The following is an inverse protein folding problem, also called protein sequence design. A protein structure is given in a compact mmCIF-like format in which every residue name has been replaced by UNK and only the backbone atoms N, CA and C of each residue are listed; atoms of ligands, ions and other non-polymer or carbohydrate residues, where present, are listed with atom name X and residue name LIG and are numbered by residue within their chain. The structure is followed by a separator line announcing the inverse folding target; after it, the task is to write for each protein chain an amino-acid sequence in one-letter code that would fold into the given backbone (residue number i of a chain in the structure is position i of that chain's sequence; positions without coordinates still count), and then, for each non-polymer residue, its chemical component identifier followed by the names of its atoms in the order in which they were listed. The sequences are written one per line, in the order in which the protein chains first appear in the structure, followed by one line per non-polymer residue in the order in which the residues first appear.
data_IF_052439944518
#
_entry.id   IF_052439944518
#
_cell.length_a   1.000
_cell.length_b   1.000
_cell.length_c   1.000
_cell.angle_alpha   90.00
_cell.angle_beta   90.00
_cell.angle_gamma   90.00
#
_symmetry.space_group_name_H-M   'P 1'
#
loop_
_entity.id
_entity.type
_entity.pdbx_description
1 polymer ?
#
# COMPACT_ATOMS: atom_id res chain seq x y z
N UNK A 1 0.24 -42.29 -4.32
CA UNK A 1 -0.56 -40.58 -4.49
C UNK A 1 0.58 -39.78 -5.28
N UNK A 2 -0.43 -39.52 -6.11
CA UNK A 2 0.32 -38.80 -7.34
C UNK A 2 -0.07 -37.18 -6.26
N UNK A 3 1.38 -36.70 -6.33
CA UNK A 3 1.30 -35.00 -5.70
C UNK A 3 0.95 -34.59 -7.25
N UNK A 4 -0.41 -34.31 -7.27
CA UNK A 4 -0.57 -33.06 -8.19
C UNK A 4 0.18 -31.75 -8.08
N UNK A 5 0.93 -31.30 -8.69
CA UNK A 5 1.78 -30.24 -9.02
C UNK A 5 0.93 -29.61 -9.70
N UNK A 6 0.53 -28.38 -8.22
CA UNK A 6 -0.86 -27.55 -8.47
C UNK A 6 0.04 -26.56 -9.86
N UNK A 7 0.07 -26.44 -11.12
CA UNK A 7 0.04 -25.49 -12.16
C UNK A 7 0.11 -24.03 -11.55
N UNK A 8 1.52 -23.24 -11.65
CA UNK A 8 0.99 -21.74 -11.09
C UNK A 8 -0.03 -20.79 -12.08
N UNK A 9 -0.34 -20.38 -11.43
CA UNK A 9 -1.56 -19.90 -12.08
C UNK A 9 -1.06 -18.28 -12.63
N UNK A 10 -0.78 -18.16 -14.07
CA UNK A 10 -0.66 -16.72 -14.94
C UNK A 10 -1.53 -15.67 -14.17
N UNK A 11 -2.78 -15.63 -13.84
CA UNK A 11 -3.77 -14.63 -13.22
C UNK A 11 -2.91 -14.24 -11.92
N UNK A 12 -2.59 -14.98 -11.18
CA UNK A 12 -2.07 -14.80 -9.83
C UNK A 12 -0.82 -14.57 -9.97
N UNK A 13 -0.02 -14.52 -11.12
CA UNK A 13 1.71 -14.18 -10.77
C UNK A 13 1.01 -12.44 -11.61
N UNK A 14 0.45 -12.19 -12.79
CA UNK A 14 -0.08 -10.93 -12.61
C UNK A 14 -0.26 -10.20 -11.80
N UNK A 15 -1.06 -10.81 -10.86
CA UNK A 15 -1.80 -9.51 -9.42
C UNK A 15 -0.75 -9.84 -8.67
N UNK A 16 0.17 -10.57 -8.54
CA UNK A 16 1.40 -10.60 -8.01
C UNK A 16 2.66 -9.83 -8.69
N UNK A 17 2.61 -9.26 -9.56
CA UNK A 17 3.82 -8.32 -10.61
C UNK A 17 2.54 -7.03 -10.89
N UNK A 18 1.46 -6.89 -10.54
CA UNK A 18 0.93 -5.57 -10.46
C UNK A 18 1.11 -4.87 -9.07
N UNK A 19 1.00 -6.01 -8.02
CA UNK A 19 0.95 -5.68 -6.62
C UNK A 19 2.44 -5.20 -6.14
N UNK A 20 3.25 -5.55 -6.78
CA UNK A 20 4.77 -4.95 -7.09
C UNK A 20 5.02 -3.87 -7.47
N UNK A 21 4.18 -3.41 -8.57
CA UNK A 21 4.52 -2.54 -9.39
C UNK A 21 4.00 -1.34 -8.57
N UNK A 22 2.50 -1.32 -8.42
CA UNK A 22 1.83 -0.31 -7.16
C UNK A 22 2.30 -0.23 -5.60
N UNK A 23 3.19 -1.07 -5.62
CA UNK A 23 3.68 -0.94 -4.12
C UNK A 23 5.10 0.20 -4.14
N UNK A 24 5.93 -0.64 -5.47
CA UNK A 24 7.07 0.60 -5.67
C UNK A 24 6.08 2.31 -6.15
N UNK A 25 5.28 2.06 -6.73
CA UNK A 25 4.83 3.83 -6.80
C UNK A 25 4.21 4.48 -5.92
N UNK A 26 3.37 3.30 -5.26
CA UNK A 26 2.75 4.03 -3.91
C UNK A 26 3.81 4.25 -2.77
N UNK A 27 4.75 3.56 -2.94
CA UNK A 27 6.42 4.06 -1.87
C UNK A 27 6.97 4.89 -2.30
N UNK A 28 6.94 5.01 -3.38
CA UNK A 28 7.95 6.84 -4.00
C UNK A 28 7.08 7.75 -3.72
N UNK A 29 5.65 7.72 -3.98
CA UNK A 29 4.80 9.34 -3.58
C UNK A 29 5.08 9.38 -2.23
N UNK A 30 4.76 8.11 -1.25
CA UNK A 30 5.10 8.78 0.34
C UNK A 30 6.27 9.49 0.88
N UNK A 31 7.78 8.29 0.05
CA UNK A 31 8.80 9.33 -0.03
C UNK A 31 8.82 10.52 -0.65
N UNK A 32 8.42 11.09 -1.41
CA UNK A 32 7.83 12.14 -2.04
C UNK A 32 7.45 13.40 -1.29
N UNK A 33 6.08 12.84 -0.66
CA UNK A 33 5.71 13.58 0.42
C UNK A 33 6.15 13.82 1.56
N UNK A 34 7.03 12.55 2.00
CA UNK A 34 7.70 12.60 3.49
C UNK A 34 8.45 13.51 3.30
N UNK A 35 9.72 14.05 2.14
CA UNK A 35 10.50 14.74 2.13
C UNK A 35 10.31 16.16 1.83
N UNK A 36 8.54 16.17 1.09
CA UNK A 36 8.16 17.65 1.11
C UNK A 36 7.63 17.76 2.66
N UNK A 37 6.83 17.08 3.21
CA UNK A 37 6.39 17.37 4.73
C UNK A 37 7.87 17.73 5.68
N UNK A 38 9.00 17.39 5.50
CA UNK A 38 10.48 17.30 6.12
C UNK A 38 10.87 18.92 6.32
N UNK A 39 10.64 18.86 4.80
CA UNK A 39 11.43 20.00 4.30
C UNK A 39 10.66 21.58 4.40
N UNK A 40 9.32 21.32 4.09
CA UNK A 40 8.22 22.81 3.88
C UNK A 40 7.30 22.43 4.60
N UNK A 41 7.12 23.17 5.87
CA UNK A 41 6.35 23.50 6.58
C UNK A 41 4.89 24.33 5.91
N UNK A 42 5.45 25.10 5.08
CA UNK A 42 4.43 25.53 3.75
C UNK A 42 3.80 25.00 2.55
N UNK A 43 4.10 24.27 2.11
CA UNK A 43 3.86 23.50 0.53
C UNK A 43 2.82 22.50 1.26
N UNK A 44 2.67 22.05 2.42
CA UNK A 44 1.48 21.30 3.05
C UNK A 44 0.56 22.27 3.41
N UNK A 45 0.72 23.44 3.71
CA UNK A 45 -0.47 24.86 3.71
C UNK A 45 -1.05 24.79 2.47
N UNK A 46 -0.54 25.09 1.30
CA UNK A 46 -0.79 24.88 -0.33
C UNK A 46 -1.71 24.35 -0.73
N UNK A 47 -1.01 22.78 -0.40
CA UNK A 47 -2.25 21.88 -1.07
C UNK A 47 -3.14 21.23 0.00
N UNK A 48 -3.99 22.17 -0.10
CA UNK A 48 -5.33 21.76 0.98
C UNK A 48 -5.47 19.97 0.50
N UNK A 49 -4.93 19.42 1.54
CA UNK A 49 -5.20 17.57 1.71
C UNK A 49 -6.91 17.55 1.19
N UNK A 50 -7.21 17.39 0.57
CA UNK A 50 -8.56 16.87 0.18
C UNK A 50 -9.07 15.81 1.09
N UNK A 51 -10.27 16.65 2.07
CA UNK A 51 -10.90 16.19 2.91
C UNK A 51 -10.52 16.45 4.43
N UNK A 52 -9.36 17.31 4.52
CA UNK A 52 -8.70 17.48 6.13
C UNK A 52 -9.24 19.14 6.39
N UNK A 53 -10.57 20.02 5.84
CA UNK A 53 -10.88 20.64 6.46
C UNK A 53 -11.64 20.39 7.95
N UNK A 54 -11.45 19.43 8.44
CA UNK A 54 -12.26 18.84 9.58
C UNK A 54 -11.55 20.26 10.88
N UNK A 55 -12.30 21.29 10.52
CA UNK A 55 -12.66 22.19 11.43
C UNK A 55 -13.08 21.89 12.64
N UNK A 56 -12.39 21.03 13.79
CA UNK A 56 -13.02 20.66 14.79
C UNK A 56 -12.47 20.13 15.39
N UNK A 57 -12.13 20.31 16.99
CA UNK A 57 -11.59 19.80 17.96
C UNK A 57 -10.78 18.25 18.07
N UNK A 58 -10.64 17.81 17.22
CA UNK A 58 -9.94 16.30 16.99
C UNK A 58 -8.27 16.46 17.31
N UNK A 59 -8.11 17.14 18.68
CA UNK A 59 -7.03 16.64 19.11
C UNK A 59 -6.38 15.16 19.26
N UNK A 60 -7.05 14.26 18.69
CA UNK A 60 -6.74 13.11 19.06
C UNK A 60 -5.12 12.84 18.18
N UNK A 61 -5.22 13.21 17.20
CA UNK A 61 -3.67 13.13 16.16
C UNK A 61 -3.02 14.51 15.49
N UNK A 62 -3.21 15.44 16.21
CA UNK A 62 -1.62 16.15 15.88
C UNK A 62 -0.47 15.97 16.44
N UNK A 63 -0.12 15.70 14.72
CA UNK A 63 0.97 15.04 14.33
C UNK A 63 1.84 16.99 14.00
N UNK A 64 2.72 17.27 14.34
CA UNK A 64 3.76 18.28 13.15
C UNK A 64 3.79 17.60 11.53
N UNK A 65 3.81 18.89 10.84
CA UNK A 65 4.22 18.30 9.29
C UNK A 65 5.39 17.58 9.12
N UNK A 66 6.65 18.10 9.94
CA UNK A 66 7.78 17.16 10.07
C UNK A 66 7.82 15.81 10.95
N UNK A 67 7.09 15.22 11.95
CA UNK A 67 7.09 13.74 12.10
C UNK A 67 5.80 13.52 10.88
N UNK A 68 4.84 14.06 10.56
CA UNK A 68 4.24 13.11 9.52
C UNK A 68 4.71 13.02 8.24
N UNK A 69 5.84 13.81 7.94
CA UNK A 69 6.61 13.77 6.88
C UNK A 69 8.03 12.57 7.11
N UNK A 70 8.34 12.39 8.51
CA UNK A 70 9.53 11.06 8.72
C UNK A 70 8.70 9.63 9.02
N UNK A 71 7.12 9.59 8.80
CA UNK A 71 6.49 8.43 8.99
C UNK A 71 6.40 8.14 7.39
N UNK A 72 6.13 9.26 6.74
CA UNK A 72 6.23 9.02 5.17
C UNK A 72 6.75 8.26 4.69
N UNK A 73 8.14 8.87 4.91
CA UNK A 73 9.47 8.88 4.05
C UNK A 73 9.99 7.36 4.98
N UNK A 74 9.96 7.05 5.80
CA UNK A 74 10.19 5.84 6.11
C UNK A 74 9.11 4.64 6.04
N UNK A 75 8.16 4.71 5.61
CA UNK A 75 7.30 4.12 5.51
C UNK A 75 7.10 4.12 3.67
N UNK A 76 7.21 4.97 2.90
CA UNK A 76 7.38 4.86 1.61
C UNK A 76 8.84 4.09 1.19
N UNK A 77 9.76 4.38 1.77
CA UNK A 77 11.13 3.04 1.66
C UNK A 77 10.56 1.77 1.86
N UNK A 78 10.15 1.31 2.69
CA UNK A 78 9.92 0.04 3.16
C UNK A 78 8.65 -0.62 2.16
N UNK A 79 7.48 0.26 1.87
CA UNK A 79 6.65 -0.24 0.80
C UNK A 79 7.52 -0.08 -0.45
N UNK A 80 8.32 0.55 -0.97
CA UNK A 80 9.20 0.63 -2.13
C UNK A 80 9.93 -0.68 -2.32
N UNK A 81 10.67 -0.68 -1.72
CA UNK A 81 11.76 -1.96 -1.43
C UNK A 81 10.62 -3.34 -1.20
N UNK A 82 9.35 -3.55 -0.17
CA UNK A 82 8.70 -4.66 -0.38
C UNK A 82 8.12 -5.08 -1.67
N UNK A 83 7.92 -4.00 -2.79
CA UNK A 83 7.83 -4.04 -3.93
C UNK A 83 8.43 -4.54 -5.17
N UNK A 84 9.74 -4.27 -4.64
CA UNK A 84 10.46 -4.89 -5.40
C UNK A 84 11.23 -6.26 -4.82
N UNK A 85 11.03 -6.66 -3.36
CA UNK A 85 11.17 -7.86 -3.35
C UNK A 85 9.79 -8.70 -3.51
N UNK A 86 8.63 -8.67 -4.34
CA UNK A 86 7.52 -9.32 -4.42
C UNK A 86 8.02 -9.85 -5.46
N UNK A 87 9.24 -9.26 -6.61
CA UNK A 87 9.57 -9.95 -7.93
C UNK A 87 10.39 -11.40 -7.22
N UNK A 88 11.46 -10.56 -6.79
CA UNK A 88 12.15 -11.90 -6.07
C UNK A 88 11.09 -13.10 -5.37
N UNK A 89 9.69 -13.32 -4.92
CA UNK A 89 9.31 -14.16 -4.19
C UNK A 89 9.31 -14.00 -2.75
N UNK A 90 10.28 -12.90 -2.28
CA UNK A 90 10.76 -12.64 -0.79
C UNK A 90 9.51 -13.11 0.05
N UNK A 91 9.22 -13.54 0.79
CA UNK A 91 8.30 -13.90 2.37
C UNK A 91 8.07 -12.39 2.73
N UNK A 92 9.29 -12.15 3.52
CA UNK A 92 9.34 -11.04 3.80
C UNK A 92 8.48 -9.63 3.37
N UNK A 93 8.30 -9.48 1.93
CA UNK A 93 7.49 -8.42 0.91
C UNK A 93 5.88 -8.91 0.88
N UNK A 94 5.66 -9.95 0.78
CA UNK A 94 4.32 -10.54 0.75
C UNK A 94 4.27 -10.11 2.10
N UNK A 95 4.30 -10.21 3.24
CA UNK A 95 3.93 -10.05 4.72
C UNK A 95 3.73 -8.47 4.82
N UNK A 96 4.25 -7.78 4.62
CA UNK A 96 4.56 -6.56 4.34
C UNK A 96 3.16 -6.06 3.19
N UNK A 97 3.33 -6.37 1.80
CA UNK A 97 2.02 -6.19 0.92
C UNK A 97 0.91 -7.03 1.58
N UNK A 98 0.49 -7.63 2.30
CA UNK A 98 -1.07 -7.97 3.18
C UNK A 98 -1.24 -6.73 4.24
N UNK A 99 0.09 -6.80 4.66
CA UNK A 99 -0.51 -5.84 5.82
C UNK A 99 -1.23 -4.22 5.15
N UNK A 100 0.23 -4.16 4.29
CA UNK A 100 -0.25 -2.71 3.60
C UNK A 100 -1.87 -2.26 3.20
N UNK A 101 -2.32 -3.84 2.43
CA UNK A 101 -3.50 -4.18 1.80
C UNK A 101 -4.71 -4.34 2.99
N UNK A 102 -4.61 -4.59 4.14
CA UNK A 102 -5.20 -4.56 4.87
C UNK A 102 -5.43 -3.34 5.64
N UNK A 103 -4.33 -2.59 5.98
CA UNK A 103 -4.73 -0.93 6.39
C UNK A 103 -5.51 -0.23 5.19
N UNK A 104 -4.86 -0.50 4.22
CA UNK A 104 -5.70 0.04 2.83
C UNK A 104 -7.46 -0.06 2.95
N UNK A 105 -7.86 -1.18 3.21
CA UNK A 105 -9.07 -1.67 3.08
C UNK A 105 -9.81 -1.20 4.24
N UNK A 106 -9.13 -0.94 5.20
CA UNK A 106 -10.02 -0.35 6.46
C UNK A 106 -9.60 0.91 6.89
N UNK A 107 -9.01 1.85 6.04
CA UNK A 107 -8.92 3.04 5.35
C UNK A 107 -10.22 3.43 4.97
N UNK A 108 -10.21 2.88 3.63
CA UNK A 108 -11.15 2.99 2.64
C UNK A 108 -12.63 2.78 2.93
N UNK A 109 -12.55 1.90 3.55
CA UNK A 109 -13.77 1.42 4.59
C UNK A 109 -14.55 2.51 5.76
N UNK A 110 -13.47 3.33 6.02
CA UNK A 110 -13.56 4.19 7.31
C UNK A 110 -13.62 5.54 6.46
N UNK A 111 -13.79 5.56 4.87
CA UNK A 111 -13.69 6.82 3.94
C UNK A 111 -15.56 6.56 3.31
N UNK A 112 -15.96 5.16 3.02
CA UNK A 112 -17.28 5.09 2.47
C UNK A 112 -18.26 5.79 2.77
N UNK A 113 -18.51 6.68 3.77
CA UNK A 113 -20.08 7.75 3.50
C UNK A 113 -19.65 8.64 2.59
N UNK A 114 -18.49 9.18 2.56
CA UNK A 114 -18.21 10.29 2.18
C UNK A 114 -17.61 10.03 0.60
N UNK A 115 -17.09 8.59 0.01
CA UNK A 115 -16.60 8.19 -1.22
C UNK A 115 -16.86 6.68 -1.40
N UNK A 116 -17.99 6.48 -1.54
CA UNK A 116 -18.65 5.00 -1.16
C UNK A 116 -17.75 4.23 -2.58
N UNK A 117 -17.99 5.02 -3.93
CA UNK A 117 -17.27 4.06 -5.03
C UNK A 117 -15.73 4.25 -4.80
N UNK A 118 -15.21 4.55 -4.40
CA UNK A 118 -13.85 4.89 -4.46
C UNK A 118 -13.58 3.46 -3.08
N UNK A 119 -14.28 3.80 -2.22
CA UNK A 119 -14.11 2.79 -0.85
C UNK A 119 -14.01 1.65 -1.27
N UNK A 120 -14.99 1.03 -2.42
CA UNK A 120 -15.37 -0.57 -3.03
C UNK A 120 -14.13 -0.28 -4.08
N UNK A 121 -13.83 0.01 -4.77
CA UNK A 121 -12.65 -0.15 -5.56
C UNK A 121 -11.67 -0.35 -4.98
N UNK A 122 -10.99 0.35 -3.90
CA UNK A 122 -10.06 -0.02 -2.49
C UNK A 122 -10.12 -1.14 -2.11
N UNK A 123 -11.05 -1.71 -1.42
CA UNK A 123 -11.46 -2.93 -1.39
C UNK A 123 -11.32 -3.67 -1.76
N UNK A 124 -12.10 -3.83 -2.99
CA UNK A 124 -12.10 -4.84 -3.95
C UNK A 124 -10.48 -5.20 -4.42
N UNK A 125 -9.23 -4.31 -4.81
CA UNK A 125 -8.38 -4.32 -5.37
C UNK A 125 -7.73 -5.49 -4.35
N UNK A 126 -7.40 -4.44 -2.69
CA UNK A 126 -6.78 -5.29 -1.86
C UNK A 126 -7.18 -6.45 -1.03
N UNK A 127 -8.24 -6.94 -1.58
CA UNK A 127 -8.93 -8.34 -1.48
C UNK A 127 -8.05 -9.46 -2.67
N UNK A 128 -8.29 -8.61 -3.91
CA UNK A 128 -7.62 -9.22 -4.89
C UNK A 128 -5.99 -9.25 -4.46
N UNK A 129 -5.64 -8.42 -3.90
CA UNK A 129 -3.75 -8.24 -3.56
C UNK A 129 -3.54 -9.33 -2.66
N UNK A 130 -4.39 -9.41 -1.69
CA UNK A 130 -4.29 -10.18 -0.28
C UNK A 130 -4.29 -11.60 -0.90
N UNK A 131 -5.33 -11.69 -1.56
CA UNK A 131 -5.73 -13.53 -2.30
C UNK A 131 -4.23 -13.49 -3.21
N UNK A 132 -4.00 -13.01 -3.70
CA UNK A 132 -2.88 -13.48 -4.73
C UNK A 132 -1.23 -13.55 -4.03
N UNK A 133 -1.01 -12.53 -3.12
CA UNK A 133 -0.17 -12.63 -2.38
C UNK A 133 -0.10 -14.14 -1.01
N UNK A 134 -1.27 -14.24 -0.84
CA UNK A 134 -1.30 -15.28 0.24
C UNK A 134 -1.85 -16.98 -0.41
N UNK A 135 -2.30 -16.84 -1.77
CA UNK A 135 -2.94 -18.43 -2.33
C UNK A 135 -1.39 -18.38 -3.01
N UNK A 136 -0.94 -17.34 -3.92
CA UNK A 136 0.04 -18.03 -5.08
C UNK A 136 1.32 -17.13 -5.18
N UNK A 137 1.77 -16.67 -3.81
CA UNK A 137 2.64 -15.51 -4.14
C UNK A 137 4.00 -16.38 -3.69
N UNK A 138 4.12 -17.93 -4.18
CA UNK A 138 5.31 -19.04 -4.16
C UNK A 138 5.38 -18.89 -6.14
N UNK A 139 4.65 -18.63 -6.35
CA UNK A 139 4.42 -18.73 -7.86
C UNK A 139 6.16 -18.15 -9.10
N UNK A 140 5.33 -16.44 -8.52
CA UNK A 140 6.62 -16.65 -8.88
C UNK A 140 8.32 -16.83 -8.99
N UNK A 141 8.30 -17.96 -8.08
CA UNK A 141 9.49 -18.09 -8.38
C UNK A 141 10.15 -19.63 -8.73
N UNK A 142 9.22 -20.31 -9.41
CA UNK A 142 9.19 -21.49 -10.04
C UNK A 142 9.38 -21.79 -11.25
N UNK A 143 9.72 -20.44 -11.76
CA UNK A 143 10.01 -20.45 -13.36
C UNK A 143 11.57 -20.28 -13.64
N UNK A 144 12.61 -20.78 -12.76
CA UNK A 144 13.83 -20.56 -12.22
C UNK A 144 14.37 -22.34 -12.62
#
# INVERSE_FOLDING_TARGET
MSMSSREPSGWAIGWTYFAGFMMIMIGTFHVIAGLAGIFEDEFLRVVPAVGTEVQGDAYFLQFDATTWGWIHLIGGIVVALAGFGLFSGAVWARTIGVIMAVISALIAFAWIPWYPVWGIIIIAMAVAVIWALTAHGRDVTSYE
#
